data_IF_678769427180
#
_entry.id   IF_678769427180
#
_cell.length_a   1.000
_cell.length_b   1.000
_cell.length_c   1.000
_cell.angle_alpha   90.00
_cell.angle_beta   90.00
_cell.angle_gamma   90.00
#
_symmetry.space_group_name_H-M   'P 1'
#
loop_
_entity.id
_entity.type
_entity.pdbx_description
1 polymer ?
#
# COMPACT_ATOMS: atom_id res chain seq x y z
N UNK A 1 2.49 -0.10 -5.54
CA UNK A 1 1.51 0.83 -6.52
C UNK A 1 1.52 0.19 -8.16
N UNK A 2 2.46 -0.64 -8.44
CA UNK A 2 1.93 -1.41 -9.59
C UNK A 2 0.91 -2.13 -9.92
N UNK A 3 0.80 -3.18 -9.03
CA UNK A 3 -0.49 -3.76 -8.81
C UNK A 3 -1.47 -2.91 -9.37
N UNK A 4 -1.88 -1.60 -8.91
CA UNK A 4 -2.88 -0.99 -8.73
C UNK A 4 -2.93 0.01 -10.30
N UNK A 5 -2.10 0.07 -10.88
CA UNK A 5 -1.37 0.62 -12.01
C UNK A 5 -2.06 -0.30 -13.31
N UNK A 6 -1.17 -1.68 -12.96
CA UNK A 6 -1.69 -3.18 -14.21
C UNK A 6 -3.12 -2.91 -13.64
N UNK A 7 -3.78 -3.22 -12.57
CA UNK A 7 -5.55 -3.32 -12.31
C UNK A 7 -6.19 -1.89 -13.20
N UNK A 8 -5.53 -0.93 -13.61
CA UNK A 8 -6.58 0.35 -14.04
C UNK A 8 -6.17 -0.17 -15.24
N UNK A 9 -5.45 -0.79 -16.18
CA UNK A 9 -4.71 -1.11 -17.27
C UNK A 9 -5.77 -1.85 -17.85
N UNK A 10 -5.49 -3.16 -17.31
CA UNK A 10 -6.68 -3.90 -17.52
C UNK A 10 -8.15 -3.67 -17.71
N UNK A 11 -8.47 -2.81 -16.80
CA UNK A 11 -9.87 -2.35 -16.68
C UNK A 11 -10.05 -0.88 -17.55
N UNK A 12 -9.34 -0.52 -18.62
CA UNK A 12 -9.38 0.20 -19.42
C UNK A 12 -9.89 1.60 -19.30
N UNK A 13 -8.88 1.74 -17.60
CA UNK A 13 -10.15 3.43 -17.34
C UNK A 13 -8.76 4.64 -17.11
N UNK A 14 -7.42 3.69 -17.19
CA UNK A 14 -6.11 4.43 -17.36
C UNK A 14 -5.99 5.36 -16.01
N UNK A 15 -5.52 5.99 -15.87
CA UNK A 15 -5.33 7.08 -14.96
C UNK A 15 -6.63 7.45 -14.25
N UNK A 16 -7.64 7.39 -14.58
CA UNK A 16 -9.03 7.88 -14.01
C UNK A 16 -9.38 6.68 -13.06
N UNK A 17 -8.85 5.32 -13.42
CA UNK A 17 -9.45 4.35 -12.78
C UNK A 17 -8.94 3.92 -11.01
N UNK A 18 -7.68 5.16 -11.22
CA UNK A 18 -6.59 4.24 -9.92
C UNK A 18 -7.43 5.06 -8.45
N UNK A 19 -8.19 6.05 -8.52
CA UNK A 19 -8.72 6.62 -7.57
C UNK A 19 -9.64 5.21 -6.85
N UNK A 20 -10.54 5.34 -8.08
CA UNK A 20 -11.58 3.68 -7.79
C UNK A 20 -11.28 2.68 -7.28
N UNK A 21 -10.30 2.30 -7.85
CA UNK A 21 -9.35 1.24 -7.48
C UNK A 21 -8.84 1.43 -5.88
N UNK A 22 -8.32 2.07 -5.55
CA UNK A 22 -8.17 2.47 -4.05
C UNK A 22 -9.17 2.65 -3.67
N UNK A 23 -10.10 3.53 -3.41
CA UNK A 23 -11.58 3.79 -2.93
C UNK A 23 -12.37 2.70 -2.50
N UNK A 24 -12.22 1.42 -3.75
CA UNK A 24 -13.20 -0.03 -2.97
C UNK A 24 -12.47 -0.90 -2.27
N UNK A 25 -10.70 -0.80 -2.18
CA UNK A 25 -9.97 -1.47 -1.54
C UNK A 25 -9.77 -0.99 -0.45
N UNK A 26 -9.89 0.39 -0.11
CA UNK A 26 -10.17 1.23 1.47
C UNK A 26 -11.30 1.20 2.06
N UNK A 27 -12.21 1.14 1.64
CA UNK A 27 -13.63 1.15 1.96
C UNK A 27 -13.92 1.15 3.22
N UNK A 28 -13.61 -0.23 3.36
CA UNK A 28 -14.17 -0.64 4.89
C UNK A 28 -13.22 -0.67 5.73
N UNK A 29 -11.73 -0.17 5.80
CA UNK A 29 -10.98 0.54 6.20
C UNK A 29 -11.16 1.54 6.52
N UNK A 30 -11.76 2.62 5.66
CA UNK A 30 -11.85 4.04 6.19
C UNK A 30 -13.31 4.07 6.85
N UNK A 31 -14.10 3.48 7.01
CA UNK A 31 -15.41 2.68 7.92
C UNK A 31 -15.21 2.58 9.46
N UNK A 32 -13.99 2.04 9.11
CA UNK A 32 -13.70 0.59 10.40
C UNK A 32 -12.69 2.45 11.34
N UNK A 33 -11.94 2.56 10.69
CA UNK A 33 -10.06 3.14 11.06
C UNK A 33 -10.91 4.59 12.46
N UNK A 34 -11.87 5.09 12.00
CA UNK A 34 -12.67 6.47 12.95
C UNK A 34 -13.14 5.47 14.19
N UNK A 35 -13.36 4.26 14.17
CA UNK A 35 -14.07 3.80 15.61
C UNK A 35 -12.69 3.30 16.53
N UNK A 36 -11.50 3.10 15.66
CA UNK A 36 -10.55 2.48 16.63
C UNK A 36 -9.42 3.52 17.31
N UNK A 37 -9.49 3.42 18.19
CA UNK A 37 -8.46 4.56 18.94
C UNK A 37 -6.60 3.79 19.25
N UNK A 38 -6.73 2.41 18.91
CA UNK A 38 -5.20 1.97 18.64
C UNK A 38 -4.85 2.24 17.44
N UNK A 39 -5.33 1.75 16.32
CA UNK A 39 -4.50 1.69 14.88
C UNK A 39 -3.97 2.79 14.42
N UNK A 40 -2.40 2.63 14.56
CA UNK A 40 -1.04 3.44 14.33
C UNK A 40 -0.57 2.91 12.79
N UNK A 41 -0.94 2.23 11.97
CA UNK A 41 -0.55 2.08 10.72
C UNK A 41 -1.56 1.01 9.71
N UNK A 42 -1.79 1.33 8.94
CA UNK A 42 -2.45 0.53 7.54
C UNK A 42 -0.92 -0.17 6.79
N UNK A 43 -1.14 -1.14 6.37
CA UNK A 43 -0.43 -1.62 5.28
C UNK A 43 -1.20 -2.15 4.25
N UNK A 44 -0.83 -1.92 2.93
CA UNK A 44 -1.81 -2.32 1.75
C UNK A 44 -0.55 -2.89 1.06
N UNK A 45 -0.86 -4.43 0.07
CA UNK A 45 -0.13 -5.26 -0.35
C UNK A 45 -0.17 -5.46 -1.55
N UNK A 46 0.47 -6.37 -2.37
CA UNK A 46 -0.67 -6.92 -3.58
C UNK A 46 -1.95 -7.38 -3.64
N UNK A 47 -1.27 -8.17 -2.75
CA UNK A 47 -2.50 -9.41 -2.37
C UNK A 47 -4.11 -8.54 -2.07
N UNK A 48 -3.99 -7.78 -1.27
CA UNK A 48 -4.59 -6.42 -0.76
C UNK A 48 -5.47 -6.01 -2.60
N UNK A 49 -4.71 -5.58 -3.31
CA UNK A 49 -5.27 -4.74 -4.48
C UNK A 49 -6.06 -5.82 -5.65
N UNK A 50 -5.46 -6.99 -5.34
CA UNK A 50 -6.13 -7.91 -5.91
C UNK A 50 -7.55 -8.48 -5.48
N UNK A 51 -7.45 -8.14 -4.01
CA UNK A 51 -9.00 -9.01 -3.42
C UNK A 51 -8.35 -10.00 -2.67
N UNK A 52 -7.48 -10.23 -2.55
CA UNK A 52 -7.06 -12.02 -2.16
C UNK A 52 -6.84 -11.88 -0.17
N UNK A 53 -7.11 -10.67 0.23
CA UNK A 53 -6.62 -10.27 1.71
C UNK A 53 -7.39 -8.45 1.92
N UNK A 54 -7.48 -8.58 2.96
CA UNK A 54 -7.80 -7.55 3.76
C UNK A 54 -6.67 -6.90 3.98
N UNK A 55 -6.72 -5.39 4.06
CA UNK A 55 -5.87 -4.51 4.64
C UNK A 55 -5.05 -4.99 5.83
N UNK A 56 -4.22 -4.97 6.16
CA UNK A 56 -3.44 -5.12 7.62
C UNK A 56 -3.26 -4.18 8.40
N UNK A 57 -4.02 -3.90 9.73
CA UNK A 57 -4.06 -2.96 10.45
C UNK A 57 -2.65 -3.08 11.75
N UNK A 58 -1.53 -2.33 11.60
CA UNK A 58 -1.18 -2.27 13.19
C UNK A 58 -1.15 -1.85 13.99
N UNK A 59 -1.84 -2.10 15.68
CA UNK A 59 -2.54 -1.36 16.77
C UNK A 59 -1.02 -0.70 17.65
N UNK A 60 -1.17 -0.39 18.08
CA UNK A 60 0.05 0.46 19.45
C UNK A 60 0.58 0.00 20.23
N UNK A 61 0.01 -1.62 20.42
CA UNK A 61 0.33 -2.47 21.30
C UNK A 61 0.99 -3.45 20.57
N UNK A 62 0.89 -3.33 18.85
CA UNK A 62 1.70 -5.02 18.42
C UNK A 62 3.19 -4.36 17.73
N UNK A 63 3.99 -3.67 18.61
CA UNK A 63 5.07 -3.21 18.68
C UNK A 63 6.31 -4.22 18.40
N UNK A 64 6.26 -5.07 17.49
CA UNK A 64 7.52 -5.73 16.90
C UNK A 64 8.36 -5.01 15.83
N UNK A 65 9.50 -5.60 16.30
CA UNK A 65 10.66 -4.76 16.15
C UNK A 65 11.06 -4.78 14.82
N UNK A 66 11.02 -3.21 14.19
CA UNK A 66 10.53 -3.05 12.52
C UNK A 66 12.35 -3.58 12.35
N UNK A 67 12.33 -4.26 11.47
CA UNK A 67 13.67 -5.08 10.63
C UNK A 67 13.82 -3.38 9.58
N UNK A 68 14.54 -2.96 9.68
CA UNK A 68 15.18 -1.78 9.15
C UNK A 68 15.51 -2.49 7.62
N UNK A 69 14.90 -2.48 6.72
CA UNK A 69 15.40 -3.01 5.01
C UNK A 69 15.76 -1.46 4.54
N UNK A 70 17.80 -2.01 4.84
CA UNK A 70 18.44 -0.93 4.59
C UNK A 70 18.31 -0.76 2.88
N UNK A 71 17.63 -0.15 2.24
CA UNK A 71 18.08 -0.52 0.65
C UNK A 71 19.07 -0.01 0.23
N UNK A 72 19.95 -0.80 -0.42
CA UNK A 72 21.22 -0.86 -0.94
C UNK A 72 21.18 0.46 -2.28
N UNK A 73 22.20 1.51 -1.58
CA UNK A 73 22.34 3.12 -2.43
C UNK A 73 22.72 2.17 -4.09
N UNK A 74 21.95 2.72 -4.91
CA UNK A 74 22.36 2.43 -5.72
C UNK A 74 23.43 2.95 -6.25
N UNK A 75 24.42 2.90 -7.17
CA UNK A 75 25.73 3.24 -7.57
C UNK A 75 25.27 4.36 -8.12
N UNK A 76 25.08 5.81 -8.19
CA UNK A 76 24.90 7.07 -9.21
C UNK A 76 26.13 6.63 -10.39
N UNK A 77 25.77 6.46 -11.28
CA UNK A 77 27.11 6.07 -11.96
C UNK A 77 27.01 7.78 -12.90
N UNK A 78 27.97 8.69 -12.61
CA UNK A 78 28.29 9.71 -12.66
C UNK A 78 29.38 10.53 -12.03
N UNK A 79 30.40 9.26 -12.37
CA UNK A 79 32.00 10.19 -12.09
C UNK A 79 32.56 9.59 -14.03
N UNK A 80 32.62 10.61 -14.58
CA UNK A 80 33.54 10.92 -15.76
C UNK A 80 35.12 11.05 -15.73
N UNK A 81 35.61 10.78 -15.67
CA UNK A 81 36.96 10.93 -16.31
C UNK A 81 37.49 9.55 -17.11
#
# INVERSE_FOLDING_TARGET
LHAVATKAMERKTGARGLRTILENVLLDTMYELPSSSSAKKVVVDESVVVGENPPYIIHESDESPTINIEQPRRPTGSEGA
#
